data_IF_470368921087
#
_entry.id   IF_470368921087
#
_cell.length_a   1.000
_cell.length_b   1.000
_cell.length_c   1.000
_cell.angle_alpha   90.00
_cell.angle_beta   90.00
_cell.angle_gamma   90.00
#
_symmetry.space_group_name_H-M   'P 1'
#
loop_
_entity.id
_entity.type
_entity.pdbx_description
1 polymer ?
#
# COMPACT_ATOMS: atom_id res chain seq x y z
N UNK A 1 111.65 -60.61 -20.81
CA UNK A 1 111.54 -60.61 -19.19
C UNK A 1 111.34 -59.61 -18.70
N UNK A 2 109.90 -59.14 -18.60
CA UNK A 2 109.76 -57.53 -17.91
C UNK A 2 110.31 -58.07 -16.04
N UNK A 3 110.87 -56.75 -16.02
CA UNK A 3 111.86 -56.53 -14.80
C UNK A 3 110.93 -56.26 -13.89
N UNK A 4 110.93 -57.57 -12.67
CA UNK A 4 110.35 -57.67 -11.14
C UNK A 4 109.63 -55.62 -10.99
N UNK A 5 110.52 -54.63 -11.01
CA UNK A 5 110.38 -53.84 -11.04
C UNK A 5 109.17 -52.77 -11.85
N UNK A 6 109.03 -52.90 -13.00
CA UNK A 6 107.44 -52.76 -13.83
C UNK A 6 106.57 -53.29 -13.52
N UNK A 7 106.14 -54.51 -12.66
CA UNK A 7 105.58 -55.04 -12.74
C UNK A 7 105.37 -54.53 -11.39
N UNK A 8 105.97 -54.36 -10.08
CA UNK A 8 105.61 -53.82 -8.74
C UNK A 8 104.92 -52.15 -8.86
N UNK A 9 105.72 -51.68 -10.11
CA UNK A 9 105.20 -50.46 -10.72
C UNK A 9 103.33 -49.94 -11.10
N UNK A 10 103.24 -51.26 -12.00
CA UNK A 10 102.25 -51.12 -12.52
C UNK A 10 100.65 -51.63 -11.63
N UNK A 11 101.42 -52.68 -10.44
CA UNK A 11 100.37 -52.73 -9.47
C UNK A 11 100.02 -51.58 -8.69
N UNK A 12 101.01 -50.95 -8.41
CA UNK A 12 101.39 -49.49 -7.13
C UNK A 12 100.22 -48.49 -7.94
N UNK A 13 100.49 -48.59 -8.92
CA UNK A 13 99.42 -47.54 -10.41
C UNK A 13 97.89 -47.76 -10.36
N UNK A 14 98.09 -49.21 -10.23
CA UNK A 14 96.48 -49.65 -10.15
C UNK A 14 96.06 -49.75 -8.96
N UNK A 15 96.56 -49.66 -7.59
CA UNK A 15 96.11 -49.61 -6.33
C UNK A 15 95.70 -48.02 -6.07
N UNK A 16 96.65 -47.29 -6.79
CA UNK A 16 96.42 -45.91 -6.76
C UNK A 16 95.07 -45.39 -7.18
N UNK A 17 94.89 -46.18 -8.62
CA UNK A 17 93.68 -45.79 -9.17
C UNK A 17 92.61 -46.23 -8.78
N UNK A 18 92.53 -47.77 -7.94
CA UNK A 18 91.11 -48.16 -7.19
C UNK A 18 91.33 -47.22 -6.19
N UNK A 19 92.19 -46.61 -5.16
CA UNK A 19 91.72 -45.98 -3.75
C UNK A 19 91.39 -44.46 -4.21
N UNK A 20 91.64 -43.97 -5.48
CA UNK A 20 91.17 -42.33 -5.86
C UNK A 20 89.69 -42.80 -6.29
N UNK A 21 89.18 -43.72 -6.86
CA UNK A 21 87.54 -44.67 -7.56
C UNK A 21 87.19 -44.93 -5.99
N UNK A 22 87.64 -45.19 -5.36
CA UNK A 22 86.53 -45.33 -3.64
C UNK A 22 86.50 -44.20 -3.43
N UNK A 23 87.90 -43.52 -3.24
CA UNK A 23 87.59 -42.36 -2.43
C UNK A 23 86.42 -41.21 -3.20
N UNK A 24 86.15 -41.59 -4.78
CA UNK A 24 85.37 -40.88 -5.84
C UNK A 24 83.94 -41.53 -5.05
N UNK A 25 83.90 -43.01 -5.21
CA UNK A 25 82.63 -43.60 -4.87
C UNK A 25 82.08 -43.16 -3.15
N UNK A 26 83.06 -42.72 -2.26
CA UNK A 26 82.29 -43.34 -0.73
C UNK A 26 81.85 -41.63 -0.78
N UNK A 27 82.63 -40.21 -1.22
CA UNK A 27 81.84 -38.82 -1.56
C UNK A 27 80.48 -38.77 -2.07
N UNK A 28 80.35 -40.05 -3.15
CA UNK A 28 79.29 -39.92 -3.79
C UNK A 28 78.11 -40.37 -3.08
N UNK A 29 78.37 -41.31 -1.65
CA UNK A 29 77.46 -42.18 -1.22
C UNK A 29 77.55 -41.28 0.00
N UNK A 30 78.12 -40.49 0.38
CA UNK A 30 77.82 -39.58 1.76
C UNK A 30 77.25 -38.23 0.88
N UNK A 31 77.28 -37.64 -0.17
CA UNK A 31 76.28 -36.87 -1.10
C UNK A 31 74.39 -37.46 -0.54
N UNK A 32 75.18 -38.36 -1.41
CA UNK A 32 73.62 -39.02 -1.72
C UNK A 32 72.78 -39.78 -0.31
N UNK A 33 73.50 -40.07 0.88
CA UNK A 33 72.68 -39.75 2.23
C UNK A 33 72.40 -38.55 2.40
N UNK A 34 73.52 -37.46 2.41
CA UNK A 34 73.29 -36.49 3.19
C UNK A 34 71.59 -35.85 1.79
N UNK A 35 71.44 -35.84 0.83
CA UNK A 35 70.49 -35.55 0.27
C UNK A 35 68.84 -36.69 0.19
N UNK A 36 69.35 -37.71 0.54
CA UNK A 36 68.26 -38.50 1.31
C UNK A 36 67.42 -38.46 2.59
N UNK A 37 68.80 -37.44 3.51
CA UNK A 37 68.05 -36.88 5.08
C UNK A 37 67.28 -35.69 4.29
N UNK A 38 67.76 -34.82 3.58
CA UNK A 38 67.03 -33.87 3.41
C UNK A 38 65.63 -33.71 2.60
N UNK A 39 65.61 -34.98 1.42
CA UNK A 39 64.10 -35.39 1.12
C UNK A 39 63.18 -36.08 2.12
N UNK A 40 63.83 -36.56 3.07
CA UNK A 40 63.15 -37.54 3.96
C UNK A 40 62.64 -36.56 5.02
N UNK A 41 63.24 -35.80 5.66
CA UNK A 41 62.64 -34.19 6.43
C UNK A 41 61.49 -33.27 5.74
N UNK A 42 62.07 -33.16 4.46
CA UNK A 42 60.83 -32.54 3.47
C UNK A 42 59.50 -33.06 3.98
N UNK A 43 59.56 -34.50 3.31
CA UNK A 43 58.76 -35.23 3.32
C UNK A 43 57.75 -35.89 4.22
N UNK A 44 58.67 -35.46 5.90
CA UNK A 44 57.75 -35.16 6.74
C UNK A 44 56.96 -33.98 7.15
N UNK A 45 57.64 -33.24 6.77
CA UNK A 45 56.84 -31.77 6.47
C UNK A 45 55.24 -31.85 6.24
N UNK A 46 55.67 -32.06 5.30
CA UNK A 46 54.69 -32.30 4.06
C UNK A 46 53.17 -33.26 4.11
N UNK A 47 53.91 -34.57 4.82
CA UNK A 47 52.92 -35.50 5.72
C UNK A 47 52.01 -34.82 7.07
N UNK A 48 52.23 -33.99 7.28
CA UNK A 48 51.95 -33.11 8.73
C UNK A 48 50.91 -32.24 7.81
N UNK A 49 51.73 -31.26 7.76
CA UNK A 49 50.73 -30.27 6.70
C UNK A 49 49.46 -31.13 6.06
N UNK A 50 50.07 -32.18 5.17
CA UNK A 50 48.50 -32.62 4.63
C UNK A 50 47.43 -33.38 5.25
N UNK A 51 48.07 -33.59 6.44
CA UNK A 51 47.37 -34.57 7.91
C UNK A 51 46.52 -33.41 8.68
N UNK A 52 47.13 -32.18 8.67
CA UNK A 52 46.58 -31.36 9.27
C UNK A 52 45.35 -30.24 8.31
N UNK A 53 46.01 -30.23 6.95
CA UNK A 53 44.82 -29.59 6.26
C UNK A 53 43.55 -30.77 5.71
N UNK A 54 43.68 -32.06 5.85
CA UNK A 54 42.96 -33.28 6.22
C UNK A 54 42.34 -33.03 7.68
N UNK A 55 42.22 -32.78 8.43
CA UNK A 55 41.18 -32.69 9.66
C UNK A 55 40.58 -31.48 9.69
N UNK A 56 41.34 -29.87 9.10
CA UNK A 56 40.94 -29.04 8.86
C UNK A 56 39.31 -29.15 7.42
N UNK A 57 39.71 -29.95 6.76
CA UNK A 57 38.38 -30.14 6.14
C UNK A 57 37.41 -31.13 6.69
N UNK A 58 37.61 -32.04 7.12
CA UNK A 58 36.53 -32.91 8.21
C UNK A 58 35.99 -31.87 8.79
N UNK A 59 36.46 -30.53 10.04
CA UNK A 59 35.96 -30.01 10.72
C UNK A 59 34.90 -29.12 9.44
N UNK A 60 35.46 -28.83 9.07
CA UNK A 60 34.94 -27.98 8.07
C UNK A 60 33.19 -28.76 6.96
N UNK A 61 33.56 -29.77 6.73
CA UNK A 61 32.65 -30.55 6.28
C UNK A 61 31.79 -31.38 7.29
N UNK A 62 31.92 -31.12 8.88
CA UNK A 62 31.34 -31.42 9.63
C UNK A 62 30.42 -30.42 10.25
N UNK A 63 30.66 -28.80 10.16
CA UNK A 63 30.01 -28.10 10.01
C UNK A 63 28.84 -27.69 9.34
N UNK A 64 29.62 -27.53 8.14
CA UNK A 64 28.72 -27.17 7.02
C UNK A 64 27.17 -28.23 6.70
N UNK A 65 27.27 -29.78 7.28
CA UNK A 65 26.60 -31.00 7.36
C UNK A 65 25.53 -30.31 8.32
N UNK A 66 25.92 -30.10 9.73
CA UNK A 66 24.88 -29.38 10.77
C UNK A 66 24.60 -28.07 9.95
N UNK A 67 24.98 -27.30 9.68
CA UNK A 67 24.18 -25.91 9.00
C UNK A 67 23.14 -26.38 8.25
N UNK A 68 23.24 -27.52 7.55
CA UNK A 68 22.74 -28.00 6.31
C UNK A 68 21.12 -28.67 7.53
N UNK A 69 21.96 -29.40 8.20
CA UNK A 69 20.31 -30.30 8.90
C UNK A 69 19.74 -29.04 9.41
N UNK A 70 20.20 -28.01 10.27
CA UNK A 70 19.83 -26.96 10.76
C UNK A 70 18.67 -26.01 9.72
N UNK A 71 19.12 -26.03 8.75
CA UNK A 71 18.44 -24.74 7.43
C UNK A 71 17.41 -26.00 7.31
N UNK A 72 17.58 -27.28 6.96
CA UNK A 72 16.47 -27.92 6.38
C UNK A 72 15.23 -28.12 7.13
N UNK A 73 15.45 -28.09 9.18
CA UNK A 73 14.27 -28.26 10.24
C UNK A 73 13.48 -26.52 9.61
N UNK A 74 14.79 -25.31 9.59
CA UNK A 74 13.77 -24.42 9.40
C UNK A 74 13.00 -23.99 8.15
N UNK A 75 13.65 -24.57 6.83
CA UNK A 75 12.57 -24.03 5.99
C UNK A 75 11.36 -25.44 6.37
N UNK A 76 11.59 -26.36 6.46
CA UNK A 76 10.21 -27.26 6.95
C UNK A 76 9.44 -26.16 8.45
N UNK A 77 9.56 -25.60 9.58
CA UNK A 77 8.81 -25.32 10.11
C UNK A 77 8.58 -23.41 9.48
N UNK A 78 8.87 -23.12 8.33
CA UNK A 78 8.38 -21.95 7.43
C UNK A 78 7.59 -22.65 6.74
N UNK A 79 7.49 -23.97 5.89
CA UNK A 79 6.77 -24.36 5.30
C UNK A 79 5.58 -24.15 5.82
N UNK A 80 5.11 -25.13 6.90
CA UNK A 80 4.08 -25.09 7.73
C UNK A 80 3.54 -24.06 8.11
N UNK A 81 4.31 -23.12 8.98
CA UNK A 81 3.73 -21.81 8.74
C UNK A 81 2.94 -20.74 7.54
N UNK A 82 3.73 -21.50 6.40
CA UNK A 82 3.27 -20.80 5.02
C UNK A 82 1.39 -21.50 5.06
N UNK A 83 1.95 -22.86 5.31
CA UNK A 83 0.21 -23.02 4.69
C UNK A 83 -1.01 -23.06 6.00
N UNK A 84 -0.19 -22.71 7.18
CA UNK A 84 -1.02 -22.49 8.47
C UNK A 84 -1.46 -20.77 7.88
N UNK A 85 -0.89 -19.92 7.27
CA UNK A 85 -1.06 -18.25 6.74
C UNK A 85 -2.37 -18.26 5.66
N UNK A 86 -1.97 -19.14 4.39
CA UNK A 86 -2.52 -19.26 3.21
C UNK A 86 -4.05 -20.14 3.92
N UNK A 87 -4.32 -20.83 4.72
CA UNK A 87 -5.58 -21.12 5.36
C UNK A 87 -6.47 -20.33 5.75
N UNK A 88 -5.65 -19.39 6.56
CA UNK A 88 -6.35 -17.82 7.12
C UNK A 88 -6.75 -17.16 6.47
N UNK A 89 -5.79 -16.85 5.28
CA UNK A 89 -6.26 -16.18 4.65
C UNK A 89 -7.28 -16.29 3.10
N UNK A 90 -7.15 -17.58 2.97
CA UNK A 90 -8.76 -18.20 2.31
C UNK A 90 -9.72 -17.81 3.34
N UNK A 91 -9.63 -18.00 4.74
CA UNK A 91 -11.16 -17.92 5.68
C UNK A 91 -10.98 -16.48 5.46
N UNK A 92 -10.49 -15.27 5.98
CA UNK A 92 -10.51 -14.22 5.88
C UNK A 92 -11.02 -13.68 4.25
N UNK A 93 -10.77 -14.17 3.27
CA UNK A 93 -11.32 -13.71 2.07
C UNK A 93 -12.49 -14.27 2.05
N UNK A 94 -13.79 -14.94 2.50
CA UNK A 94 -14.45 -15.95 2.04
C UNK A 94 -15.46 -14.56 3.84
N UNK A 95 -14.91 -14.49 4.51
CA UNK A 95 -15.57 -13.66 5.48
C UNK A 95 -15.91 -11.87 4.98
N UNK A 96 -14.92 -11.39 4.00
CA UNK A 96 -14.54 -10.30 3.56
C UNK A 96 -16.13 -10.69 2.22
N UNK A 97 -15.75 -11.48 1.33
CA UNK A 97 -17.05 -11.35 0.31
C UNK A 97 -18.44 -11.63 1.03
N UNK A 98 -19.05 -12.31 2.03
CA UNK A 98 -20.09 -12.54 2.30
C UNK A 98 -20.45 -11.57 3.47
N UNK A 99 -19.32 -10.42 3.78
CA UNK A 99 -19.85 -8.90 3.71
C UNK A 99 -19.70 -8.11 3.70
N UNK A 100 -18.91 -7.89 2.17
CA UNK A 100 -19.42 -7.56 0.77
C UNK A 100 -20.95 -7.70 0.26
N UNK A 101 -21.54 -8.46 0.55
CA UNK A 101 -22.77 -8.96 -0.34
C UNK A 101 -23.46 -8.28 0.94
N UNK A 102 -23.52 -8.69 2.11
CA UNK A 102 -24.56 -8.08 3.05
C UNK A 102 -24.73 -6.56 3.11
N UNK A 103 -23.60 -5.77 2.58
CA UNK A 103 -23.45 -4.27 2.95
C UNK A 103 -24.49 -3.79 1.33
N UNK A 104 -24.24 -5.07 0.21
CA UNK A 104 -24.91 -4.22 -1.08
C UNK A 104 -26.26 -4.53 -0.75
N UNK A 105 -26.76 -5.50 0.03
CA UNK A 105 -28.45 -6.09 0.55
C UNK A 105 -28.62 -4.66 1.29
N UNK A 106 -27.67 -4.68 2.11
CA UNK A 106 -28.15 -3.37 3.33
C UNK A 106 -28.55 -2.41 2.58
N UNK A 107 -27.35 -1.71 1.53
CA UNK A 107 -27.23 -0.46 0.81
C UNK A 107 -28.49 -0.75 0.13
N UNK A 108 -28.88 -1.46 -0.42
CA UNK A 108 -30.10 -1.64 -1.52
C UNK A 108 -31.58 -1.35 -1.36
N UNK A 109 -31.99 -1.89 0.27
CA UNK A 109 -32.77 -1.55 1.19
C UNK A 109 -32.73 -0.19 1.46
N UNK A 110 -31.62 0.57 1.81
CA UNK A 110 -31.60 1.76 2.61
C UNK A 110 -32.15 2.83 1.02
N UNK A 111 -31.63 2.52 -0.28
CA UNK A 111 -31.96 3.43 -1.28
C UNK A 111 -33.35 3.03 -2.02
N UNK A 112 -33.99 1.88 -1.41
CA UNK A 112 -35.37 1.58 -1.45
C UNK A 112 -36.57 2.56 -0.55
N UNK A 113 -35.90 2.31 0.76
CA UNK A 113 -36.24 3.34 1.55
C UNK A 113 -36.34 5.06 1.50
N UNK A 114 -35.18 5.33 0.85
CA UNK A 114 -34.96 6.50 0.40
C UNK A 114 -35.90 6.81 -0.30
N UNK A 115 -35.66 6.29 -1.98
CA UNK A 115 -37.05 6.86 -2.86
C UNK A 115 -38.17 6.07 -2.52
N UNK A 116 -38.62 5.70 -1.51
CA UNK A 116 -40.44 5.52 -0.77
C UNK A 116 -40.22 6.45 0.09
N UNK A 117 -39.58 7.50 0.37
CA UNK A 117 -39.53 8.62 1.41
C UNK A 117 -39.90 10.03 0.85
N UNK A 118 -39.74 9.84 -0.68
CA UNK A 118 -40.23 11.45 -1.69
C UNK A 118 -40.92 11.23 -2.21
N UNK A 119 -42.25 12.37 -2.37
CA UNK A 119 -42.94 12.66 -3.63
C UNK A 119 -42.63 12.89 -4.31
N UNK A 120 -43.33 12.97 -5.17
CA UNK A 120 -43.72 13.01 -7.16
C UNK A 120 -43.93 14.72 -6.85
N UNK A 121 -42.99 15.34 -7.90
CA UNK A 121 -43.65 17.09 -7.56
C UNK A 121 -44.86 17.10 -8.17
N UNK A 122 -45.50 16.47 -8.67
CA UNK A 122 -46.92 16.54 -9.11
C UNK A 122 -47.65 16.45 -8.31
N UNK A 123 -46.88 15.62 -7.21
CA UNK A 123 -48.22 15.61 -6.10
C UNK A 123 -48.42 17.01 -4.69
N UNK A 124 -47.42 17.85 -5.07
CA UNK A 124 -46.98 19.32 -4.43
C UNK A 124 -47.75 20.17 -5.13
N UNK A 125 -49.10 20.91 -4.47
CA UNK A 125 -49.69 21.82 -4.42
C UNK A 125 -48.88 23.20 -4.03
N UNK A 126 -49.14 23.80 -4.77
CA UNK A 126 -48.46 25.24 -4.55
C UNK A 126 -49.41 25.85 -4.46
N UNK A 127 -49.25 27.05 -3.38
CA UNK A 127 -50.47 27.93 -3.00
C UNK A 127 -50.14 29.23 -3.49
N UNK A 128 -50.71 30.73 -3.32
CA UNK A 128 -50.69 32.03 -3.70
C UNK A 128 -49.80 32.50 -2.66
N UNK A 129 -48.16 33.02 -3.49
CA UNK A 129 -47.52 33.28 -2.61
C UNK A 129 -46.07 32.66 -2.58
N UNK A 130 -46.16 31.55 -2.93
CA UNK A 130 -45.28 30.58 -2.63
C UNK A 130 -44.13 31.05 -3.52
N UNK A 131 -44.25 31.27 -4.65
CA UNK A 131 -43.22 32.19 -5.47
C UNK A 131 -42.32 32.85 -5.06
N UNK A 132 -43.13 34.16 -4.71
CA UNK A 132 -42.82 35.19 -4.30
C UNK A 132 -41.70 34.68 -2.94
N UNK A 133 -42.29 34.21 -1.88
CA UNK A 133 -41.51 33.72 -0.75
C UNK A 133 -40.45 32.87 -1.02
N UNK A 134 -41.02 32.09 -2.09
CA UNK A 134 -39.32 31.04 -2.47
C UNK A 134 -38.00 32.46 -3.18
N UNK A 135 -38.82 32.72 -4.20
CA UNK A 135 -37.78 34.00 -4.60
C UNK A 135 -36.83 35.10 -4.01
N UNK A 136 -38.31 35.46 -2.58
CA UNK A 136 -36.97 36.68 -1.89
C UNK A 136 -36.39 35.63 -0.96
N UNK A 137 -36.57 34.09 -0.22
CA UNK A 137 -35.77 33.66 0.39
C UNK A 137 -34.31 33.10 -0.52
N UNK A 138 -34.56 32.72 -1.86
CA UNK A 138 -33.09 32.88 -2.63
C UNK A 138 -32.56 33.91 -2.82
N UNK A 139 -33.00 35.16 -3.12
CA UNK A 139 -32.40 36.74 -2.97
C UNK A 139 -31.58 36.69 -1.62
N UNK A 140 -31.95 36.14 -0.71
CA UNK A 140 -31.48 36.80 0.50
C UNK A 140 -30.40 35.76 0.93
N UNK A 141 -30.50 34.11 0.74
CA UNK A 141 -29.36 33.08 0.79
C UNK A 141 -28.31 33.23 -0.38
N UNK A 142 -28.78 33.60 -1.31
CA UNK A 142 -27.98 33.64 -2.48
C UNK A 142 -28.11 34.75 -4.19
N UNK A 143 -28.61 35.72 -3.47
CA UNK A 143 -28.88 37.16 -4.37
C UNK A 143 -27.38 37.40 -5.88
N UNK A 144 -26.07 37.01 -4.56
CA UNK A 144 -24.87 37.65 -4.96
C UNK A 144 -24.31 36.02 -5.92
N UNK A 145 -24.63 35.27 -5.82
CA UNK A 145 -24.50 34.08 -6.29
C UNK A 145 -24.67 33.97 -7.40
N UNK A 146 -23.74 33.20 -8.42
CA UNK A 146 -24.18 32.26 -9.64
C UNK A 146 -25.63 32.09 -9.73
N UNK A 147 -26.25 32.32 -11.09
CA UNK A 147 -27.84 31.84 -11.08
C UNK A 147 -27.90 30.23 -11.20
N UNK A 148 -26.70 29.37 -11.24
CA UNK A 148 -26.51 27.87 -10.69
C UNK A 148 -26.76 28.17 -9.22
N UNK A 149 -26.25 28.82 -8.37
CA UNK A 149 -26.05 28.52 -7.42
C UNK A 149 -27.86 28.72 -6.45
N UNK A 150 -28.28 29.86 -7.32
CA UNK A 150 -30.36 30.26 -6.79
C UNK A 150 -30.50 29.27 -7.04
N UNK A 151 -30.62 28.72 -8.41
CA UNK A 151 -31.32 27.49 -8.90
C UNK A 151 -30.98 26.30 -7.65
N UNK A 152 -29.40 26.29 -7.05
CA UNK A 152 -29.45 25.02 -6.14
C UNK A 152 -30.37 25.46 -4.91
N UNK A 153 -30.04 26.44 -4.19
CA UNK A 153 -31.04 26.88 -3.02
C UNK A 153 -32.24 27.06 -3.21
N UNK A 154 -33.06 26.94 -4.01
CA UNK A 154 -34.48 26.93 -4.82
C UNK A 154 -34.92 25.03 -4.34
N UNK A 155 -33.88 24.35 -5.28
CA UNK A 155 -34.38 22.77 -5.02
C UNK A 155 -33.70 22.35 -3.90
N UNK A 156 -32.96 22.70 -2.84
CA UNK A 156 -33.08 22.23 -1.77
C UNK A 156 -34.05 22.64 -0.86
N UNK A 157 -35.01 23.90 -1.30
CA UNK A 157 -36.16 24.26 -0.73
C UNK A 157 -37.27 23.04 -0.76
N UNK A 158 -37.29 22.77 -2.43
CA UNK A 158 -38.38 22.01 -2.50
C UNK A 158 -38.18 20.35 -2.76
N UNK A 159 -36.54 20.28 -2.76
CA UNK A 159 -36.34 18.62 -2.24
C UNK A 159 -36.95 18.93 -0.66
N UNK A 160 -36.60 19.86 0.37
CA UNK A 160 -37.06 19.30 1.44
C UNK A 160 -38.67 18.94 1.99
N UNK A 161 -39.24 19.80 1.00
CA UNK A 161 -40.92 20.42 0.52
C UNK A 161 -41.71 18.40 -0.34
N UNK A 162 -40.70 17.50 -1.12
CA UNK A 162 -40.72 16.32 -1.65
C UNK A 162 -40.21 15.34 -0.37
N UNK A 163 -39.53 15.48 0.45
CA UNK A 163 -38.96 14.51 1.32
C UNK A 163 -40.01 14.74 2.59
N UNK A 164 -39.94 13.17 3.01
CA UNK A 164 -41.37 13.00 4.04
C UNK A 164 -40.50 13.45 5.61
N UNK A 165 -39.88 13.62 5.11
CA UNK A 165 -38.64 13.89 6.58
C UNK A 165 -38.73 15.48 6.97
N UNK A 166 -39.56 16.92 6.06
CA UNK A 166 -39.74 17.82 6.05
C UNK A 166 -41.05 17.90 5.93
N UNK A 167 -41.84 19.37 6.32
CA UNK A 167 -42.89 19.70 5.97
C UNK A 167 -43.72 19.78 4.61
N UNK A 168 -44.27 19.56 4.29
CA UNK A 168 -44.94 19.32 2.99
C UNK A 168 -45.30 20.72 2.00
N UNK A 169 -44.58 21.85 2.39
CA UNK A 169 -44.95 23.07 1.85
C UNK A 169 -44.21 23.85 1.71
N UNK A 170 -44.04 25.13 1.44
CA UNK A 170 -43.08 25.81 1.26
C UNK A 170 -42.60 26.85 2.42
N UNK A 171 -43.74 27.22 2.60
CA UNK A 171 -43.98 27.90 3.87
C UNK A 171 -43.66 27.22 4.97
N UNK A 172 -43.64 26.08 5.34
CA UNK A 172 -43.48 25.10 6.62
C UNK A 172 -42.31 24.85 6.47
N UNK A 173 -41.58 24.65 5.45
CA UNK A 173 -40.01 24.49 5.51
C UNK A 173 -39.15 25.64 5.36
N UNK A 174 -39.93 26.96 5.24
CA UNK A 174 -39.01 28.11 5.34
C UNK A 174 -39.31 28.46 6.17
N UNK A 175 -40.29 28.26 6.94
CA UNK A 175 -40.21 28.74 8.75
C UNK A 175 -40.20 27.67 9.59
N UNK A 176 -39.57 26.43 9.22
CA UNK A 176 -39.41 25.35 10.09
C UNK A 176 -38.18 26.19 10.68
N UNK A 177 -38.10 26.12 11.75
CA UNK A 177 -37.15 26.25 13.15
C UNK A 177 -35.44 26.27 13.26
N UNK A 178 -34.60 27.72 12.54
CA UNK A 178 -33.45 27.44 12.31
C UNK A 178 -32.97 27.16 11.43
N UNK A 179 -33.91 26.94 10.58
CA UNK A 179 -33.28 26.28 8.78
C UNK A 179 -32.55 27.01 8.24
N UNK A 180 -33.37 28.66 8.10
CA UNK A 180 -32.56 29.69 7.44
C UNK A 180 -32.33 30.84 8.24
N UNK A 181 -31.00 31.48 8.07
CA UNK A 181 -30.95 32.66 8.36
C UNK A 181 -31.58 33.87 8.53
N UNK A 182 -32.29 34.00 7.13
CA UNK A 182 -32.64 35.44 6.72
C UNK A 182 -34.27 35.07 7.48
N UNK A 183 -34.75 34.39 8.03
CA UNK A 183 -35.60 33.72 9.05
C UNK A 183 -35.64 34.16 10.23
N UNK A 184 -34.44 33.98 11.16
CA UNK A 184 -34.34 34.35 12.31
C UNK A 184 -33.90 35.92 12.30
N UNK A 185 -33.22 36.29 11.55
CA UNK A 185 -32.52 37.65 11.60
C UNK A 185 -33.80 39.05 11.01
N UNK A 186 -34.97 38.22 10.34
CA UNK A 186 -35.80 39.30 9.76
C UNK A 186 -35.17 40.00 8.36
N UNK A 187 -34.70 39.30 8.00
CA UNK A 187 -34.07 39.65 6.52
C UNK A 187 -34.98 39.37 5.78
N UNK A 188 -35.50 38.04 5.69
CA UNK A 188 -36.21 37.78 4.86
C UNK A 188 -37.84 38.43 4.95
N UNK A 189 -38.41 38.80 6.08
CA UNK A 189 -39.74 39.86 6.03
C UNK A 189 -39.34 40.90 5.32
N UNK A 190 -38.51 41.67 5.77
CA UNK A 190 -38.18 42.83 4.94
C UNK A 190 -37.58 42.87 3.06
N UNK A 191 -37.47 41.57 3.21
CA UNK A 191 -37.30 41.19 1.38
C UNK A 191 -38.53 41.20 0.93
N UNK A 192 -39.61 40.36 1.87
CA UNK A 192 -40.83 40.37 1.21
C UNK A 192 -41.72 41.56 1.45
N UNK A 193 -41.44 42.44 2.23
CA UNK A 193 -42.08 43.88 2.13
C UNK A 193 -42.00 44.37 1.23
N UNK A 194 -40.88 44.66 0.31
CA UNK A 194 -40.00 45.34 -0.56
C UNK A 194 -40.15 44.27 -1.82
N UNK A 195 -40.46 43.29 -1.85
CA UNK A 195 -40.31 42.25 -2.72
C UNK A 195 -38.94 42.39 -3.69
N UNK A 196 -37.67 42.28 -2.69
CA UNK A 196 -36.78 42.27 -3.35
C UNK A 196 -36.24 41.67 -3.98
N UNK A 197 -36.54 40.52 -4.50
CA UNK A 197 -36.29 39.43 -5.17
C UNK A 197 -35.93 39.71 -6.54
N UNK A 198 -34.92 39.88 -7.42
CA UNK A 198 -34.46 39.59 -8.58
C UNK A 198 -35.28 39.15 -9.79
N UNK A 199 -35.52 39.25 -11.32
CA UNK A 199 -35.64 38.14 -12.06
C UNK A 199 -35.47 36.99 -12.42
N UNK A 200 -33.79 36.95 -11.74
CA UNK A 200 -33.23 35.79 -11.87
C UNK A 200 -33.69 34.85 -10.41
N UNK A 201 -33.75 35.59 -9.22
CA UNK A 201 -34.24 34.75 -8.33
C UNK A 201 -35.75 34.59 -8.10
N UNK A 202 -36.51 35.10 -9.27
CA UNK A 202 -38.17 34.84 -9.69
C UNK A 202 -37.88 33.24 -10.66
N UNK A 203 -37.13 33.38 -11.84
CA UNK A 203 -36.96 32.29 -12.72
C UNK A 203 -36.32 31.30 -11.98
N UNK A 204 -35.01 31.02 -11.06
CA UNK A 204 -35.05 30.20 -10.11
C UNK A 204 -35.65 29.91 -9.39
N UNK A 205 -36.66 30.09 -8.63
CA UNK A 205 -37.64 29.67 -8.01
C UNK A 205 -38.92 29.26 -9.00
N UNK A 206 -39.27 29.60 -10.10
CA UNK A 206 -39.89 29.18 -10.94
C UNK A 206 -39.29 27.69 -11.59
N UNK A 207 -38.13 27.24 -11.89
CA UNK A 207 -37.11 26.45 -12.12
C UNK A 207 -37.56 25.20 -10.99
N UNK A 208 -37.19 25.75 -9.70
CA UNK A 208 -37.35 24.89 -8.60
C UNK A 208 -38.69 24.21 -8.40
N UNK A 209 -39.63 25.32 -8.35
CA UNK A 209 -40.96 24.35 -8.48
C UNK A 209 -41.60 23.68 -9.69
N UNK A 210 -40.84 23.68 -11.08
CA UNK A 210 -41.09 22.46 -12.05
C UNK A 210 -40.49 21.16 -11.07
N UNK A 211 -39.82 20.83 -10.16
CA UNK A 211 -38.62 20.17 -9.95
C UNK A 211 -37.50 19.77 -10.92
N UNK A 212 -37.05 20.96 -11.09
CA UNK A 212 -35.89 21.28 -11.69
C UNK A 212 -34.66 21.38 -10.53
N UNK A 213 -33.43 20.81 -10.46
CA UNK A 213 -32.36 20.39 -9.79
C UNK A 213 -31.07 20.20 -10.28
N UNK A 214 -30.54 21.17 -10.07
CA UNK A 214 -28.77 20.95 -10.37
C UNK A 214 -27.92 20.10 -8.91
N UNK A 215 -28.71 19.92 -8.04
CA UNK A 215 -27.98 19.45 -6.92
C UNK A 215 -28.52 18.44 -6.21
N UNK A 216 -29.04 17.38 -7.14
CA UNK A 216 -30.24 16.13 -7.08
C UNK A 216 -31.19 16.23 -5.63
N UNK A 217 -30.67 15.41 -4.96
CA UNK A 217 -31.68 15.06 -3.50
C UNK A 217 -31.37 15.71 -2.30
N UNK A 218 -30.80 16.46 -2.49
CA UNK A 218 -29.27 17.54 -1.20
C UNK A 218 -30.60 18.34 -0.60
N UNK A 219 -30.63 18.24 0.59
CA UNK A 219 -30.96 18.80 1.58
C UNK A 219 -31.14 20.08 2.55
N UNK A 220 -29.62 19.59 2.31
CA UNK A 220 -28.53 21.52 3.26
C UNK A 220 -27.57 21.87 1.80
N UNK A 221 -27.54 23.25 2.93
CA UNK A 221 -26.58 23.20 2.18
C UNK A 221 -25.45 24.37 2.83
N UNK A 222 -24.11 24.92 2.51
CA UNK A 222 -23.90 26.06 3.89
C UNK A 222 -22.64 26.49 2.86
N UNK A 223 -21.83 27.45 3.19
CA UNK A 223 -20.25 27.99 3.52
C UNK A 223 -19.24 26.88 3.37
N UNK A 224 -18.44 26.50 2.51
CA UNK A 224 -17.30 25.18 2.71
C UNK A 224 -16.95 24.96 3.75
N UNK A 225 -16.80 24.03 4.67
CA UNK A 225 -16.25 23.55 5.75
C UNK A 225 -15.21 22.49 5.76
N UNK A 226 -14.15 22.30 6.34
CA UNK A 226 -13.40 20.99 6.27
C UNK A 226 -14.08 20.29 6.86
N UNK A 227 -14.28 18.94 6.45
CA UNK A 227 -14.73 17.47 6.33
C UNK A 227 -16.38 17.42 5.85
N UNK A 228 -16.99 18.64 5.16
CA UNK A 228 -17.83 18.35 4.36
C UNK A 228 -17.66 17.89 3.23
N UNK A 229 -18.49 16.88 2.52
CA UNK A 229 -18.07 16.62 1.13
C UNK A 229 -19.77 17.13 0.50
N UNK A 230 -19.69 17.49 -1.04
CA UNK A 230 -20.73 17.45 -1.42
C UNK A 230 -20.86 18.79 -2.78
N UNK A 231 -21.90 18.90 -3.42
CA UNK A 231 -21.39 19.63 -4.87
C UNK A 231 -21.34 21.37 -4.63
N UNK A 232 -20.29 21.63 -5.10
CA UNK A 232 -20.10 22.90 -5.19
C UNK A 232 -20.45 23.66 -6.08
N UNK A 233 -21.26 24.71 -5.75
CA UNK A 233 -21.68 26.34 -6.85
C UNK A 233 -21.68 27.11 -5.45
N UNK A 234 -21.15 28.22 -6.50
CA UNK A 234 -20.54 29.48 -5.87
C UNK A 234 -20.16 29.04 -4.65
N UNK A 235 -19.99 30.47 -3.36
CA UNK A 235 -20.04 30.00 -2.19
C UNK A 235 -20.55 29.29 -1.37
N UNK A 236 -21.21 27.99 -2.12
CA UNK A 236 -22.11 27.06 -0.82
C UNK A 236 -21.45 25.83 -1.55
N UNK A 237 -21.63 24.61 -0.53
CA UNK A 237 -22.00 23.61 -0.61
C UNK A 237 -23.15 22.76 -0.22
N UNK A 238 -23.63 21.80 -1.29
CA UNK A 238 -24.64 21.13 -1.00
C UNK A 238 -24.91 19.96 -0.99
N UNK A 239 -25.29 18.95 0.26
CA UNK A 239 -25.08 17.36 0.53
C UNK A 239 -26.31 16.94 1.25
#
# INVERSE_FOLDING_TARGET
>A
FLNKSDYIEQINLYDQKMLRKYEESRKDVELKQAQLEEELEALHVLQEEANNEKNRVAELVRKTSQNVASYTDQIADAEETIDALESMINEQEQDIAALQKQYEEELAKSRLAAQSSWRDISEVTFEEGDRMLLANLIYCEAGGEPYSGQVAVGAVVINRVLSSRYPNTIVGVIYQNKQFSPVNDGHLALALANDRATASCYQAADEAMRGVTNVGQCVYFRTPIPGINGIRIGGHVFY
#
